data_IF_170615814593
#
_entry.id   IF_170615814593
#
_cell.length_a   1.000
_cell.length_b   1.000
_cell.length_c   1.000
_cell.angle_alpha   90.00
_cell.angle_beta   90.00
_cell.angle_gamma   90.00
#
_symmetry.space_group_name_H-M   'P 1'
#
loop_
_entity.id
_entity.type
_entity.pdbx_description
1 polymer ?
#
# COMPACT_ATOMS: atom_id res chain seq x y z
N UNK A 1 -2.66 -12.14 10.31
CA UNK A 1 -2.63 -10.75 9.92
C UNK A 1 -2.68 -10.40 11.58
N UNK A 2 -1.90 -9.48 11.43
CA UNK A 2 -2.00 -8.35 13.13
C UNK A 2 -3.20 -7.81 12.42
N UNK A 3 -4.12 -7.40 13.32
CA UNK A 3 -5.35 -6.24 13.53
C UNK A 3 -4.55 -4.81 12.56
N UNK A 4 -4.81 -3.95 11.57
CA UNK A 4 -4.56 -3.21 11.85
C UNK A 4 -5.07 -2.11 12.18
N UNK A 5 -4.61 -1.28 13.81
CA UNK A 5 -5.30 -0.68 14.60
C UNK A 5 -6.03 0.63 13.70
N UNK A 6 -7.27 0.53 13.76
CA UNK A 6 -8.04 1.60 13.24
C UNK A 6 -7.56 3.05 13.78
N UNK A 7 -7.28 4.05 13.57
CA UNK A 7 -6.84 5.69 13.87
C UNK A 7 -7.77 5.65 14.95
N UNK A 8 -7.12 6.08 16.34
CA UNK A 8 -7.93 5.93 17.28
C UNK A 8 -9.08 7.61 17.60
N UNK A 9 -8.64 8.44 16.82
CA UNK A 9 -9.19 10.01 16.46
C UNK A 9 -9.17 10.08 15.40
N UNK A 10 -10.39 11.27 15.46
CA UNK A 10 -10.35 12.00 14.09
C UNK A 10 -9.93 13.56 14.28
N UNK A 11 -8.92 13.56 13.29
CA UNK A 11 -8.56 14.95 12.75
C UNK A 11 -6.63 14.15 13.27
N UNK A 12 -6.14 15.65 12.09
CA UNK A 12 -4.31 15.11 12.38
C UNK A 12 -3.60 14.45 12.91
N UNK A 13 -3.44 12.85 13.25
CA UNK A 13 -2.64 12.71 13.65
C UNK A 13 -1.09 12.76 13.50
N UNK A 14 -0.22 13.48 13.51
CA UNK A 14 0.80 13.72 12.91
C UNK A 14 2.18 12.71 12.51
N UNK A 15 1.35 11.01 12.72
CA UNK A 15 1.96 10.10 12.13
C UNK A 15 1.03 9.26 11.55
N UNK A 16 0.03 9.85 11.26
CA UNK A 16 -0.57 8.71 10.39
C UNK A 16 -0.60 8.18 8.92
N UNK A 17 0.65 9.21 8.21
CA UNK A 17 1.43 8.15 6.85
C UNK A 17 2.07 7.86 7.21
N UNK A 18 3.00 7.33 8.32
CA UNK A 18 4.05 7.10 8.79
C UNK A 18 3.47 5.68 9.40
N UNK A 19 2.55 5.13 10.06
CA UNK A 19 1.80 4.19 10.20
C UNK A 19 1.17 3.49 9.50
N UNK A 20 0.51 4.30 8.74
CA UNK A 20 0.31 3.70 7.28
C UNK A 20 1.08 2.72 6.32
N UNK A 21 2.36 3.89 6.40
CA UNK A 21 3.32 2.86 5.14
C UNK A 21 3.70 2.08 6.38
N UNK A 22 4.41 1.79 7.81
CA UNK A 22 4.57 0.97 8.05
C UNK A 22 3.67 -0.48 8.36
N UNK A 23 2.14 -0.10 8.39
CA UNK A 23 1.34 -0.95 8.63
C UNK A 23 1.19 -2.07 6.87
N UNK A 24 1.91 -1.32 5.75
CA UNK A 24 1.34 -1.79 4.95
C UNK A 24 3.04 -2.06 4.05
N UNK A 25 4.10 -1.87 4.76
CA UNK A 25 5.37 -2.48 4.49
C UNK A 25 5.91 -3.84 4.43
N UNK A 26 5.12 -4.85 5.48
CA UNK A 26 5.31 -6.16 5.58
C UNK A 26 4.03 -6.67 4.43
N UNK A 27 3.33 -5.64 3.80
CA UNK A 27 2.69 -6.26 2.94
C UNK A 27 3.09 -6.35 1.73
N UNK A 28 3.64 -5.16 1.18
CA UNK A 28 4.47 -4.74 -0.07
C UNK A 28 5.79 -6.30 -0.12
N UNK A 29 6.55 -6.16 1.35
CA UNK A 29 7.47 -7.43 0.79
C UNK A 29 6.89 -8.81 0.70
N UNK A 30 5.90 -8.76 0.92
CA UNK A 30 5.09 -10.51 0.60
C UNK A 30 5.15 -10.11 -0.89
N UNK A 31 4.82 -8.94 -1.40
CA UNK A 31 4.15 -9.22 -2.89
C UNK A 31 6.01 -9.31 -3.55
N UNK A 32 6.75 -8.69 -3.10
CA UNK A 32 8.03 -8.89 -3.45
C UNK A 32 8.71 -10.76 -3.40
N UNK A 33 8.22 -11.08 -2.59
CA UNK A 33 8.17 -12.75 -2.21
C UNK A 33 7.99 -13.33 -3.37
N UNK A 34 6.44 -13.28 -3.66
CA UNK A 34 5.54 -14.10 -4.38
C UNK A 34 5.65 -13.90 -5.99
N UNK A 35 6.16 -12.84 -6.26
CA UNK A 35 6.45 -12.18 -7.35
C UNK A 35 7.98 -13.11 -7.75
N UNK A 36 8.91 -13.25 -6.82
CA UNK A 36 10.08 -13.79 -6.78
C UNK A 36 9.68 -14.94 -7.21
N UNK A 37 8.99 -15.55 -6.57
CA UNK A 37 8.79 -17.17 -6.59
C UNK A 37 8.15 -17.62 -7.93
N UNK A 38 7.34 -17.22 -8.63
CA UNK A 38 7.27 -16.50 -9.53
C UNK A 38 8.09 -16.38 -10.96
N UNK A 39 9.33 -16.18 -10.49
CA UNK A 39 10.90 -15.97 -11.62
C UNK A 39 10.30 -14.67 -12.04
N UNK A 40 9.75 -13.30 -11.30
CA UNK A 40 9.90 -12.40 -11.88
C UNK A 40 10.75 -11.25 -11.12
N UNK A 41 11.68 -10.39 -12.02
CA UNK A 41 12.55 -9.69 -11.70
C UNK A 41 12.09 -8.24 -10.21
N UNK A 42 13.14 -7.73 -9.41
CA UNK A 42 12.22 -7.15 -8.70
C UNK A 42 12.23 -5.72 -9.07
N UNK A 43 12.46 -5.50 -10.31
CA UNK A 43 12.67 -4.43 -10.99
C UNK A 43 10.74 -4.41 -11.85
N UNK A 44 10.80 -5.22 -12.36
CA UNK A 44 9.48 -5.23 -12.79
C UNK A 44 8.44 -5.23 -11.56
N UNK A 45 8.90 -6.32 -10.30
CA UNK A 45 7.66 -6.33 -9.78
C UNK A 45 7.37 -5.10 -9.00
N UNK A 46 8.37 -3.87 -8.32
CA UNK A 46 8.78 -2.54 -8.37
C UNK A 46 7.14 -1.91 -9.20
N UNK A 47 7.63 -1.74 -10.71
CA UNK A 47 6.93 -1.22 -11.78
C UNK A 47 5.72 -1.58 -11.51
N UNK A 48 5.25 -2.83 -11.41
CA UNK A 48 3.73 -3.60 -11.77
C UNK A 48 3.15 -2.73 -10.05
N UNK A 49 3.96 -3.05 -8.89
CA UNK A 49 3.42 -2.36 -7.50
C UNK A 49 2.61 -0.74 -7.83
N UNK A 50 3.72 -0.13 -8.65
CA UNK A 50 3.39 1.38 -8.90
C UNK A 50 2.13 1.48 -9.98
N UNK A 51 1.94 0.76 -10.91
CA UNK A 51 1.18 1.05 -11.38
C UNK A 51 -0.15 0.93 -11.12
N UNK A 52 -0.40 -0.50 -10.32
CA UNK A 52 -1.22 -0.87 -9.55
C UNK A 52 -1.83 0.39 -8.06
N UNK A 53 -1.03 0.45 -7.85
CA UNK A 53 -1.42 1.78 -6.72
C UNK A 53 -1.67 2.99 -6.93
N UNK A 54 -0.60 3.62 -8.45
CA UNK A 54 -1.34 4.48 -9.35
C UNK A 54 -3.06 4.45 -10.27
N UNK A 55 -3.13 3.26 -10.23
CA UNK A 55 -4.88 2.78 -10.49
C UNK A 55 -5.28 3.19 -9.86
N UNK A 56 -5.35 2.52 -8.20
CA UNK A 56 -5.77 2.53 -7.19
C UNK A 56 -6.39 4.52 -6.45
N UNK A 57 -4.89 4.83 -6.50
CA UNK A 57 -5.64 6.33 -6.16
C UNK A 57 -6.36 7.29 -7.41
N UNK A 58 -6.15 7.14 -8.64
CA UNK A 58 -6.92 7.60 -9.22
C UNK A 58 -8.84 7.50 -9.10
N UNK A 59 -8.64 5.85 -8.99
CA UNK A 59 -10.48 5.73 -8.33
C UNK A 59 -10.45 6.07 -7.06
N UNK A 60 -9.85 6.51 -6.14
CA UNK A 60 -10.25 6.80 -4.66
C UNK A 60 -10.68 8.37 -4.74
N UNK A 61 -9.38 9.20 -5.91
CA UNK A 61 -9.56 10.46 -5.84
C UNK A 61 -11.19 10.92 -6.43
N UNK A 62 -11.47 10.24 -7.39
CA UNK A 62 -12.72 10.26 -8.49
C UNK A 62 -14.26 9.92 -7.45
N UNK A 63 -13.62 8.99 -6.41
CA UNK A 63 -14.75 8.62 -5.05
C UNK A 63 -14.90 9.75 -4.51
N UNK A 64 -14.49 10.94 -4.03
CA UNK A 64 -14.04 11.70 -2.99
C UNK A 64 -14.74 13.10 -4.24
N UNK A 65 -15.00 13.06 -5.08
CA UNK A 65 -15.38 14.21 -6.18
C UNK A 65 -17.01 13.97 -6.51
N UNK A 66 -17.76 12.62 -6.17
CA UNK A 66 -18.75 12.36 -6.55
C UNK A 66 -19.78 12.29 -4.98
#
# INVERSE_FOLDING_TARGET
MHPVKPPVFDGQYAARDSDCVEALDGKVQQLFEEAFRASWAREETAAALFEIAERHAKIVSRQNEA
#
